data_IF_626647082533
#
_entry.id   IF_626647082533
#
_cell.length_a   1.000
_cell.length_b   1.000
_cell.length_c   1.000
_cell.angle_alpha   90.00
_cell.angle_beta   90.00
_cell.angle_gamma   90.00
#
_symmetry.space_group_name_H-M   'P 1'
#
loop_
_entity.id
_entity.type
_entity.pdbx_description
1 polymer ?
#
# COMPACT_ATOMS: atom_id res chain seq x y z
N UNK A 1 -37.45 -59.40 29.16
CA UNK A 1 -35.70 -59.30 29.31
C UNK A 1 -34.91 -57.85 29.40
N UNK A 2 -35.44 -57.15 30.46
CA UNK A 2 -34.31 -56.10 30.36
C UNK A 2 -32.41 -56.24 30.64
N UNK A 3 -32.17 -55.16 29.75
CA UNK A 3 -30.96 -54.87 29.59
C UNK A 3 -31.15 -53.75 30.72
N UNK A 4 -30.87 -53.85 31.67
CA UNK A 4 -30.05 -53.01 32.73
C UNK A 4 -28.55 -52.99 32.63
N UNK A 5 -28.11 -51.79 33.36
CA UNK A 5 -26.35 -51.24 33.06
C UNK A 5 -26.24 -50.28 32.01
N UNK A 6 -25.81 -49.10 32.43
CA UNK A 6 -24.53 -48.91 33.38
C UNK A 6 -24.87 -47.25 33.28
N UNK A 7 -25.44 -46.87 34.89
CA UNK A 7 -24.74 -45.94 35.28
C UNK A 7 -23.63 -45.77 36.55
N UNK A 8 -22.37 -45.13 35.42
CA UNK A 8 -21.61 -45.19 36.63
C UNK A 8 -21.85 -44.89 38.12
N UNK A 9 -21.53 -44.47 39.55
CA UNK A 9 -21.97 -43.85 40.24
C UNK A 9 -21.16 -43.04 40.15
N UNK A 10 -21.52 -41.37 40.07
CA UNK A 10 -21.02 -40.22 39.87
C UNK A 10 -20.21 -39.91 41.93
N UNK A 11 -19.11 -40.78 41.54
CA UNK A 11 -18.01 -40.19 43.20
C UNK A 11 -18.53 -38.78 43.35
N UNK A 12 -19.61 -38.24 44.82
CA UNK A 12 -19.66 -37.21 45.28
C UNK A 12 -18.74 -37.33 45.73
N UNK A 13 -17.36 -36.91 45.83
CA UNK A 13 -16.48 -36.44 46.60
C UNK A 13 -17.27 -34.86 47.35
N UNK A 14 -17.22 -35.78 48.65
CA UNK A 14 -17.55 -34.79 49.97
C UNK A 14 -16.77 -33.72 49.72
N UNK A 15 -16.79 -32.59 49.63
CA UNK A 15 -15.92 -31.25 49.90
C UNK A 15 -15.98 -31.26 50.73
N UNK A 16 -14.92 -31.63 51.88
CA UNK A 16 -14.54 -32.04 53.21
C UNK A 16 -14.17 -30.16 53.71
N UNK A 17 -14.76 -29.84 54.86
CA UNK A 17 -14.32 -28.75 55.34
C UNK A 17 -12.76 -28.62 55.11
N UNK A 18 -11.86 -29.59 55.67
CA UNK A 18 -10.90 -29.15 55.63
C UNK A 18 -10.23 -28.95 53.92
N UNK A 19 -10.86 -29.53 53.13
CA UNK A 19 -10.24 -28.86 51.67
C UNK A 19 -10.30 -27.58 51.31
N UNK A 20 -10.96 -27.22 51.83
CA UNK A 20 -12.01 -25.76 51.61
C UNK A 20 -11.11 -24.84 52.62
N UNK A 21 -10.71 -25.27 53.55
CA UNK A 21 -9.87 -24.82 54.66
C UNK A 21 -8.62 -24.53 54.08
N UNK A 22 -7.69 -25.56 53.67
CA UNK A 22 -6.77 -25.50 52.77
C UNK A 22 -6.67 -24.54 51.24
N UNK A 23 -7.93 -24.69 50.91
CA UNK A 23 -7.88 -23.95 49.60
C UNK A 23 -7.41 -22.71 49.99
N UNK A 24 -8.30 -22.31 50.99
CA UNK A 24 -8.45 -20.87 51.67
C UNK A 24 -6.75 -20.65 51.84
N UNK A 25 -6.35 -21.42 52.89
CA UNK A 25 -4.46 -21.08 53.20
C UNK A 25 -3.49 -20.77 51.95
N UNK A 26 -4.02 -21.91 51.11
CA UNK A 26 -3.28 -21.64 49.47
C UNK A 26 -2.93 -20.21 49.13
N UNK A 27 -4.65 -19.82 48.65
CA UNK A 27 -4.80 -18.61 47.99
C UNK A 27 -4.27 -17.57 48.78
N UNK A 28 -4.56 -17.60 50.44
CA UNK A 28 -3.57 -16.57 51.03
C UNK A 28 -1.87 -16.65 50.88
N UNK A 29 -1.31 -17.82 50.72
CA UNK A 29 0.18 -17.65 50.59
C UNK A 29 0.66 -17.19 49.11
N UNK A 30 -0.50 -17.35 47.90
CA UNK A 30 -0.34 -16.96 46.62
C UNK A 30 -0.15 -15.68 46.80
N UNK A 31 -1.50 -15.16 47.39
CA UNK A 31 -1.35 -13.85 46.84
C UNK A 31 -0.61 -12.87 47.72
N UNK A 32 0.20 -13.45 48.84
CA UNK A 32 1.72 -12.97 49.54
C UNK A 32 2.76 -13.22 48.60
N UNK A 33 3.10 -14.29 47.68
CA UNK A 33 3.74 -14.58 47.22
C UNK A 33 4.09 -13.16 45.87
N UNK A 34 2.96 -13.08 45.11
CA UNK A 34 2.34 -12.13 44.10
C UNK A 34 2.76 -10.72 44.44
N UNK A 35 2.44 -10.17 46.15
CA UNK A 35 2.58 -8.92 46.22
C UNK A 35 4.03 -8.76 46.44
N UNK A 36 4.67 -9.81 47.21
CA UNK A 36 6.52 -10.18 47.16
C UNK A 36 7.21 -9.92 45.79
N UNK A 37 6.61 -10.13 44.92
CA UNK A 37 7.08 -10.64 43.49
C UNK A 37 6.96 -9.36 42.79
N UNK A 38 5.65 -7.98 43.06
CA UNK A 38 5.64 -7.38 42.73
C UNK A 38 6.73 -5.72 43.49
N UNK A 39 7.23 -6.47 44.25
CA UNK A 39 8.59 -5.45 44.65
C UNK A 39 9.71 -6.06 44.32
N UNK A 40 9.98 -7.04 43.54
CA UNK A 40 10.97 -7.57 42.69
C UNK A 40 12.06 -6.89 41.86
N UNK A 41 13.03 -6.52 41.73
CA UNK A 41 13.44 -5.36 40.69
C UNK A 41 12.65 -6.22 39.18
N UNK A 42 13.03 -7.32 38.62
CA UNK A 42 12.57 -7.76 37.70
C UNK A 42 10.81 -7.18 37.19
N UNK A 43 9.87 -6.99 38.30
CA UNK A 43 8.68 -6.48 37.96
C UNK A 43 8.70 -5.47 37.64
N UNK A 44 9.40 -4.15 37.90
CA UNK A 44 10.03 -3.13 37.54
C UNK A 44 10.33 -2.96 36.29
N UNK A 45 11.38 -3.50 35.88
CA UNK A 45 11.93 -3.73 34.85
C UNK A 45 10.90 -4.36 33.50
N UNK A 46 10.30 -5.65 33.92
CA UNK A 46 8.86 -6.21 32.70
C UNK A 46 7.91 -5.10 32.72
N UNK A 47 7.11 -4.07 33.66
CA UNK A 47 6.36 -2.95 33.84
C UNK A 47 7.52 -1.74 32.59
N UNK A 48 8.56 -1.41 33.05
CA UNK A 48 9.46 -0.51 32.13
C UNK A 48 9.52 -0.94 30.39
N UNK A 49 9.61 -2.06 30.44
CA UNK A 49 9.35 -2.49 29.12
C UNK A 49 8.44 -2.61 28.24
N UNK A 50 7.02 -3.02 29.11
CA UNK A 50 5.67 -3.01 28.48
C UNK A 50 5.27 -1.48 28.40
N UNK A 51 5.76 -0.09 29.21
CA UNK A 51 5.42 1.10 28.85
C UNK A 51 6.14 1.80 27.51
N UNK A 52 7.63 1.27 27.48
CA UNK A 52 8.52 1.38 26.17
C UNK A 52 7.58 0.41 24.89
N UNK A 53 6.85 -0.24 25.22
CA UNK A 53 6.33 -1.51 23.70
C UNK A 53 4.95 -0.48 23.38
N UNK A 54 4.18 0.06 24.80
CA UNK A 54 3.17 1.06 24.10
C UNK A 54 3.78 2.22 24.01
N UNK A 55 4.55 3.29 24.56
CA UNK A 55 5.34 4.14 23.82
C UNK A 55 5.80 4.54 22.45
N UNK A 56 6.25 2.96 21.93
CA UNK A 56 6.99 2.31 20.99
C UNK A 56 5.42 2.55 19.87
N UNK A 57 4.28 1.83 19.89
CA UNK A 57 2.75 1.73 19.27
C UNK A 57 2.60 2.59 19.13
N UNK A 58 2.54 3.57 20.13
CA UNK A 58 1.83 4.69 20.01
C UNK A 58 2.25 6.11 18.64
N UNK A 59 3.97 6.13 18.88
CA UNK A 59 4.89 6.45 18.24
C UNK A 59 4.68 6.40 16.67
N UNK A 60 4.34 4.70 16.86
CA UNK A 60 4.16 4.28 15.03
C UNK A 60 2.40 4.77 14.34
N UNK A 61 2.13 4.43 15.25
CA UNK A 61 0.33 5.17 14.95
C UNK A 61 0.76 6.80 14.88
N UNK A 62 1.04 7.41 15.52
CA UNK A 62 1.36 8.91 14.96
C UNK A 62 2.20 9.20 13.34
N UNK A 63 3.24 8.05 13.46
CA UNK A 63 3.75 8.38 12.81
C UNK A 63 3.35 7.65 11.19
N UNK A 64 2.09 7.14 11.24
CA UNK A 64 1.34 6.52 10.21
C UNK A 64 0.40 7.74 9.59
N UNK A 65 0.15 8.76 10.81
CA UNK A 65 -0.85 9.31 10.69
C UNK A 65 -0.06 10.66 10.28
N UNK A 66 0.52 11.57 10.39
CA UNK A 66 1.61 11.98 9.40
C UNK A 66 1.97 11.47 8.12
N UNK A 67 2.27 10.96 8.30
CA UNK A 67 2.46 9.91 6.92
C UNK A 67 1.58 9.60 5.44
N UNK A 68 0.19 9.47 6.47
CA UNK A 68 -0.96 9.64 5.71
C UNK A 68 -1.50 11.46 5.18
N UNK A 69 -0.92 12.34 6.10
CA UNK A 69 -1.05 13.56 5.48
C UNK A 69 0.21 13.84 4.50
N UNK A 70 0.98 13.77 4.23
CA UNK A 70 2.13 14.25 3.73
C UNK A 70 2.05 13.49 2.14
N UNK A 71 1.08 12.07 2.09
CA UNK A 71 0.74 11.25 1.56
C UNK A 71 -0.13 11.76 0.32
N UNK A 72 -1.27 12.31 1.04
CA UNK A 72 -2.44 13.21 0.14
C UNK A 72 -1.90 14.34 -0.22
N UNK A 73 -1.22 15.28 0.34
CA UNK A 73 -0.16 16.20 -0.15
C UNK A 73 -0.02 15.72 -1.68
N UNK A 74 0.93 15.07 -1.48
CA UNK A 74 2.05 14.44 -2.59
C UNK A 74 1.23 14.14 -4.02
N UNK A 75 -0.05 13.31 -3.19
CA UNK A 75 -1.10 12.59 -4.34
C UNK A 75 -1.37 13.80 -4.97
N UNK A 76 -2.24 14.78 -3.96
CA UNK A 76 -2.75 15.85 -5.08
C UNK A 76 -1.98 16.49 -5.99
N UNK A 77 -0.40 16.64 -5.82
CA UNK A 77 0.35 17.60 -6.33
C UNK A 77 0.74 16.77 -7.93
N UNK A 78 0.72 15.79 -7.45
CA UNK A 78 0.88 14.38 -8.59
C UNK A 78 -0.23 14.37 -9.50
N UNK A 79 -1.72 14.64 -8.99
CA UNK A 79 -2.97 14.57 -9.52
C UNK A 79 -2.69 15.71 -10.38
N UNK A 80 -2.42 17.03 -10.22
CA UNK A 80 -1.97 18.06 -11.11
C UNK A 80 -1.24 18.03 -12.07
N UNK A 81 -0.46 17.18 -11.24
CA UNK A 81 1.15 17.61 -12.82
C UNK A 81 0.48 16.23 -13.53
N UNK A 82 0.14 15.30 -13.58
CA UNK A 82 -0.79 14.51 -14.55
C UNK A 82 -1.77 15.50 -15.39
N UNK A 83 -2.45 16.22 -14.74
CA UNK A 83 -3.31 16.93 -15.30
C UNK A 83 -2.43 17.60 -16.52
N UNK A 84 -1.89 18.57 -16.14
CA UNK A 84 -1.06 18.94 -17.27
C UNK A 84 -0.43 18.33 -18.33
N UNK A 85 -0.16 17.28 -17.78
CA UNK A 85 0.66 16.17 -18.87
C UNK A 85 -0.62 15.77 -19.99
N UNK A 86 -1.85 15.61 -19.51
CA UNK A 86 -2.66 15.06 -20.26
C UNK A 86 -2.90 15.94 -20.85
N UNK A 87 -3.05 17.58 -20.91
CA UNK A 87 -3.44 18.60 -21.59
C UNK A 87 -2.09 18.86 -22.70
N UNK A 88 -0.85 18.46 -21.90
CA UNK A 88 0.42 18.50 -22.76
C UNK A 88 0.23 17.82 -24.08
N UNK A 89 -0.01 16.83 -23.75
CA UNK A 89 -0.20 15.73 -24.30
C UNK A 89 -1.25 15.93 -25.81
N UNK A 90 -2.45 15.96 -25.07
CA UNK A 90 -3.42 16.48 -26.22
C UNK A 90 -2.86 18.15 -27.03
N UNK A 91 -2.45 19.06 -26.54
CA UNK A 91 -2.17 20.15 -27.19
C UNK A 91 -0.81 19.39 -28.40
N UNK A 92 0.03 18.24 -28.13
CA UNK A 92 1.25 18.50 -28.70
C UNK A 92 0.34 17.41 -29.91
N UNK A 93 -0.98 16.57 -30.17
CA UNK A 93 -1.68 15.72 -30.83
C UNK A 93 -1.75 17.32 -31.65
N UNK A 94 -2.95 17.90 -31.22
CA UNK A 94 -3.45 19.39 -32.30
C UNK A 94 -2.29 19.52 -32.93
N UNK A 95 -1.38 20.00 -32.46
CA UNK A 95 -0.01 20.66 -32.96
C UNK A 95 0.32 19.96 -34.26
N UNK A 96 0.73 18.73 -34.10
CA UNK A 96 1.05 17.89 -35.13
C UNK A 96 0.49 17.33 -36.22
N UNK A 97 -1.37 17.34 -35.84
CA UNK A 97 -2.48 17.42 -36.98
C UNK A 97 -2.30 18.92 -37.64
N UNK A 98 -2.09 20.09 -37.20
CA UNK A 98 -2.16 21.09 -37.96
C UNK A 98 -0.58 21.47 -38.57
N UNK A 99 0.42 20.93 -37.98
CA UNK A 99 2.19 20.99 -38.64
C UNK A 99 1.92 19.86 -39.63
N UNK A 100 1.39 18.85 -39.67
CA UNK A 100 1.23 17.22 -40.78
C UNK A 100 0.67 18.10 -42.11
N UNK A 101 -0.05 18.92 -42.16
CA UNK A 101 -0.83 19.19 -43.55
C UNK A 101 -1.23 20.76 -43.56
N UNK A 102 -1.55 21.28 -42.32
CA UNK A 102 -2.14 22.44 -42.97
C UNK A 102 -0.84 23.43 -43.33
N UNK A 103 0.24 23.94 -42.94
CA UNK A 103 1.36 25.41 -42.78
C UNK A 103 1.94 25.09 -44.11
N UNK A 104 2.68 24.02 -44.23
CA UNK A 104 3.83 23.73 -45.09
C UNK A 104 3.51 24.16 -46.56
N UNK A 105 1.90 22.92 -46.65
CA UNK A 105 1.87 22.89 -48.08
C UNK A 105 0.67 24.33 -48.47
N UNK A 106 0.43 25.15 -47.54
CA UNK A 106 -0.23 26.61 -47.59
C UNK A 106 1.04 27.43 -48.01
N UNK A 107 1.82 27.54 -47.37
CA UNK A 107 2.87 28.13 -47.88
C UNK A 107 4.12 28.43 -48.59
N UNK A 108 4.09 26.58 -49.40
CA UNK A 108 4.80 26.15 -50.47
C UNK A 108 3.78 27.00 -51.89
N UNK A 109 2.24 26.66 -51.70
CA UNK A 109 1.20 27.14 -52.32
C UNK A 109 0.97 28.90 -52.87
N UNK A 110 1.21 29.39 -51.57
CA UNK A 110 1.07 30.64 -51.58
C UNK A 110 2.12 31.86 -51.95
N UNK A 111 3.32 31.23 -51.26
CA UNK A 111 4.50 32.13 -51.72
C UNK A 111 5.18 31.40 -52.57
N UNK A 112 5.60 30.31 -52.81
CA UNK A 112 6.49 29.78 -53.95
C UNK A 112 5.83 29.10 -54.83
N UNK A 113 4.28 29.19 -55.24
CA UNK A 113 3.73 29.02 -56.13
C UNK A 113 3.31 27.60 -56.74
N UNK A 114 4.08 26.70 -55.81
CA UNK A 114 3.62 25.41 -55.91
C UNK A 114 2.71 24.80 -56.07
N UNK A 115 2.64 23.83 -57.11
CA UNK A 115 1.34 23.32 -57.68
C UNK A 115 1.28 21.95 -57.76
N UNK A 116 1.07 20.49 -57.11
CA UNK A 116 1.15 19.29 -57.25
C UNK A 116 0.95 18.95 -58.30
N UNK A 117 1.84 18.64 -59.21
CA UNK A 117 2.33 18.03 -60.40
C UNK A 117 1.11 17.14 -60.94
N UNK A 118 0.77 17.30 -62.18
CA UNK A 118 0.09 16.02 -63.00
C UNK A 118 0.71 14.93 -63.34
N UNK A 119 0.06 13.79 -63.58
CA UNK A 119 1.07 12.56 -63.96
C UNK A 119 1.78 12.55 -65.15
N UNK A 120 1.20 13.38 -65.98
CA UNK A 120 2.27 13.72 -67.28
C UNK A 120 3.52 14.44 -66.76
N UNK A 121 3.74 15.12 -65.61
CA UNK A 121 4.74 15.97 -65.62
C UNK A 121 5.83 15.30 -64.82
N UNK A 122 5.92 14.24 -64.43
CA UNK A 122 6.85 12.76 -63.28
C UNK A 122 7.76 12.27 -64.72
N UNK A 123 8.55 13.14 -64.57
CA UNK A 123 9.60 11.65 -65.11
C UNK A 123 10.33 11.58 -64.44
N UNK A 124 10.88 10.01 -64.53
CA UNK A 124 11.55 8.88 -64.04
C UNK A 124 12.77 8.60 -64.82
N UNK A 125 13.83 9.29 -63.65
CA UNK A 125 14.94 9.63 -63.85
C UNK A 125 15.51 7.37 -63.62
N UNK A 126 16.25 6.99 -64.39
CA UNK A 126 16.58 5.86 -63.94
C UNK A 126 18.02 5.78 -63.79
N UNK A 127 18.44 5.44 -62.02
CA UNK A 127 19.54 6.01 -61.87
C UNK A 127 20.66 4.61 -62.40
N UNK A 128 22.00 5.17 -63.15
CA UNK A 128 22.76 4.42 -63.74
C UNK A 128 23.12 3.13 -62.98
N UNK A 129 22.89 1.99 -63.28
CA UNK A 129 23.36 0.88 -62.72
C UNK A 129 25.17 0.87 -62.09
N UNK A 130 25.22 1.33 -61.06
CA UNK A 130 26.57 1.44 -60.43
C UNK A 130 26.79 0.00 -60.53
N UNK A 131 28.04 -0.48 -61.74
CA UNK A 131 28.09 -1.88 -62.03
C UNK A 131 29.56 -1.62 -62.90
N UNK A 132 30.34 -2.03 -62.56
CA UNK A 132 31.78 -2.35 -63.37
C UNK A 132 32.55 -1.73 -64.46
N UNK A 133 33.53 -1.24 -63.59
CA UNK A 133 34.83 -1.71 -63.72
C UNK A 133 36.17 -1.13 -62.98
#
# INVERSE_FOLDING_TARGET
MGAVTIERPTRTSKLTTETVRAGFNNAYRLSRRIFAALGQQDVLVTMGLVAVLVASAIGVVASVHTNRGLFNELSQLQGERDGYHREWSQLLLEQSALSAHGRIERLASDQLGLVVPGKQDIVLVQLPAQGSR
#
